data_IF_518516432451
#
_entry.id   IF_518516432451
#
_cell.length_a   1.000
_cell.length_b   1.000
_cell.length_c   1.000
_cell.angle_alpha   90.00
_cell.angle_beta   90.00
_cell.angle_gamma   90.00
#
_symmetry.space_group_name_H-M   'P 1'
#
loop_
_entity.id
_entity.type
_entity.pdbx_description
1 polymer ?
#
# COMPACT_ATOMS: atom_id res chain seq x y z
N UNK A 1 -5.05 -12.12 12.57
CA UNK A 1 -4.39 -11.20 11.10
C UNK A 1 -3.41 -11.63 10.41
N UNK A 2 -3.83 -12.11 9.14
CA UNK A 2 -2.65 -12.59 8.30
C UNK A 2 -2.47 -11.67 7.64
N UNK A 3 -1.17 -11.48 6.95
CA UNK A 3 -0.07 -10.37 6.21
C UNK A 3 0.00 -10.58 5.08
N UNK A 4 -0.94 -10.56 3.87
CA UNK A 4 -0.50 -11.46 2.51
C UNK A 4 1.08 -10.24 1.87
N UNK A 5 1.67 -10.76 1.23
CA UNK A 5 2.72 -10.07 0.31
C UNK A 5 2.51 -9.91 -0.88
N UNK A 6 3.08 -8.85 -1.17
CA UNK A 6 2.68 -7.86 -2.19
C UNK A 6 2.41 -9.23 -3.48
N UNK A 7 3.60 -10.62 -3.67
CA UNK A 7 3.14 -11.25 -4.86
C UNK A 7 2.16 -12.46 -4.91
N UNK A 8 1.83 -12.55 -3.36
CA UNK A 8 0.07 -13.23 -3.10
C UNK A 8 -0.72 -12.78 -3.87
N UNK A 9 -0.77 -11.35 -3.08
CA UNK A 9 -2.06 -10.27 -3.29
C UNK A 9 -2.41 -9.92 -4.44
N UNK A 10 -0.83 -9.43 -6.01
CA UNK A 10 -1.04 -9.52 -7.08
C UNK A 10 -1.43 -10.73 -7.60
N UNK A 11 -1.43 -11.29 -7.07
CA UNK A 11 -2.30 -13.10 -7.75
C UNK A 11 -3.82 -13.01 -7.87
N UNK A 12 -4.09 -12.70 -6.79
CA UNK A 12 -5.79 -12.39 -6.69
C UNK A 12 -6.70 -11.24 -7.02
N UNK A 13 -7.28 -11.63 -7.65
CA UNK A 13 -7.73 -10.04 -8.16
C UNK A 13 -8.62 -9.00 -7.48
N UNK A 14 -9.08 -9.68 -6.21
CA UNK A 14 -9.21 -8.97 -4.90
C UNK A 14 -8.39 -8.11 -4.30
N UNK A 15 -7.26 -8.27 -4.11
CA UNK A 15 -6.04 -7.95 -3.92
C UNK A 15 -5.71 -6.36 -4.92
N UNK A 16 -5.99 -7.15 -6.05
CA UNK A 16 -5.83 -5.78 -7.07
C UNK A 16 -6.40 -4.59 -7.42
N UNK A 17 -8.20 -5.49 -7.09
CA UNK A 17 -8.96 -4.39 -7.31
C UNK A 17 -8.81 -3.44 -6.03
N UNK A 18 -8.37 -4.02 -4.99
CA UNK A 18 -8.07 -2.91 -3.31
C UNK A 18 -7.14 -1.93 -3.61
N UNK A 19 -6.23 -2.62 -4.62
CA UNK A 19 -4.58 -1.68 -4.92
C UNK A 19 -5.21 -0.75 -5.65
N UNK A 20 -6.00 -0.74 -6.92
CA UNK A 20 -6.46 -0.04 -7.96
C UNK A 20 -7.46 1.11 -7.21
N UNK A 21 -8.47 1.00 -6.13
CA UNK A 21 -9.21 1.73 -5.88
C UNK A 21 -8.70 2.46 -4.82
N UNK A 22 -7.60 2.18 -4.15
CA UNK A 22 -6.41 3.13 -3.35
C UNK A 22 -5.85 4.49 -4.32
N UNK A 23 -5.19 3.66 -5.52
CA UNK A 23 -4.60 4.75 -6.43
C UNK A 23 -5.18 5.69 -7.01
N UNK A 24 -6.66 4.61 -7.48
CA UNK A 24 -7.93 6.10 -8.32
C UNK A 24 -8.70 6.74 -7.21
N UNK A 25 -8.63 6.36 -5.73
CA UNK A 25 -8.89 6.98 -4.62
C UNK A 25 -7.92 8.26 -4.65
N UNK A 26 -6.55 7.87 -4.80
CA UNK A 26 -5.39 8.89 -4.52
C UNK A 26 -5.41 9.92 -5.54
N UNK A 27 -5.76 9.71 -6.66
CA UNK A 27 -5.82 10.74 -7.97
C UNK A 27 -7.21 11.31 -8.30
N UNK A 28 -8.24 10.69 -7.53
CA UNK A 28 -9.39 11.82 -7.25
C UNK A 28 -9.17 12.80 -6.04
N UNK A 29 -8.37 12.43 -5.22
CA UNK A 29 -8.38 13.15 -3.97
C UNK A 29 -6.88 14.20 -4.21
N UNK A 30 -6.56 14.46 -5.52
CA UNK A 30 -5.49 15.20 -5.54
C UNK A 30 -4.14 15.36 -4.76
N UNK A 31 -4.18 14.10 -4.14
CA UNK A 31 -2.90 14.42 -2.71
C UNK A 31 -1.63 13.04 -3.66
N UNK A 32 -1.85 13.07 -4.21
CA UNK A 32 -1.02 12.33 -5.00
C UNK A 32 -0.49 12.97 -6.57
N UNK A 33 0.31 13.07 -7.04
CA UNK A 33 0.99 13.92 -8.46
C UNK A 33 2.02 12.77 -8.77
N UNK A 34 2.20 11.76 -10.05
CA UNK A 34 3.11 11.08 -10.47
C UNK A 34 4.44 12.24 -11.44
N UNK A 35 5.20 12.29 -10.39
CA UNK A 35 6.09 12.96 -10.77
C UNK A 35 7.33 12.63 -11.38
N UNK A 36 8.44 13.03 -12.17
CA UNK A 36 9.53 12.20 -12.65
C UNK A 36 10.50 11.60 -11.54
N UNK A 37 11.46 11.13 -11.35
CA UNK A 37 12.08 10.70 -10.20
C UNK A 37 13.04 11.99 -10.09
N UNK A 38 13.48 12.42 -9.10
CA UNK A 38 14.36 13.71 -8.87
C UNK A 38 15.61 13.40 -9.03
N UNK A 39 16.57 13.51 -9.35
CA UNK A 39 18.25 13.40 -9.33
C UNK A 39 18.56 13.62 -8.04
N UNK A 40 18.20 14.89 -7.31
CA UNK A 40 18.58 15.69 -6.45
C UNK A 40 18.31 15.08 -5.23
N UNK A 41 17.28 14.44 -4.97
CA UNK A 41 16.76 14.23 -3.89
C UNK A 41 16.09 12.81 -3.59
N UNK A 42 16.51 12.46 -2.34
CA UNK A 42 16.89 11.19 -1.73
C UNK A 42 15.01 10.72 -1.75
N UNK A 43 14.78 9.71 -2.44
CA UNK A 43 13.42 9.17 -2.91
C UNK A 43 12.99 8.25 -1.31
N UNK A 44 11.87 8.84 -1.20
CA UNK A 44 11.00 7.75 0.30
C UNK A 44 10.66 6.67 -0.89
N UNK A 45 11.26 5.01 -0.80
CA UNK A 45 10.12 4.38 -1.15
C UNK A 45 8.80 3.59 -0.73
N UNK A 46 7.96 3.36 -1.18
CA UNK A 46 6.64 3.45 -0.63
C UNK A 46 6.31 1.35 -0.51
N UNK A 47 5.69 1.15 0.36
CA UNK A 47 5.48 -0.38 0.59
C UNK A 47 3.98 -0.20 0.52
N UNK A 48 3.72 -1.79 0.05
CA UNK A 48 2.15 -2.01 0.02
C UNK A 48 1.40 -3.21 1.50
N UNK A 49 0.79 -2.41 2.21
CA UNK A 49 0.02 -2.97 3.32
C UNK A 49 -1.35 -3.69 3.08
N UNK A 50 -1.00 -4.98 3.01
CA UNK A 50 -2.34 -5.73 3.07
C UNK A 50 -3.18 -5.87 4.46
N UNK A 51 -4.50 -5.80 4.47
CA UNK A 51 -5.15 -5.91 5.63
C UNK A 51 -6.16 -7.01 5.85
N UNK A 52 -7.24 -7.99 5.32
CA UNK A 52 -8.25 -8.76 5.56
C UNK A 52 -8.98 -8.21 6.86
N UNK A 53 -10.12 -7.48 6.69
CA UNK A 53 -10.97 -7.55 7.40
C UNK A 53 -11.89 -9.03 7.60
N UNK A 54 -12.13 -10.01 8.67
CA UNK A 54 -12.46 -11.03 9.32
C UNK A 54 -13.96 -10.73 9.57
N UNK A 55 -15.22 -11.26 9.28
CA UNK A 55 -16.42 -11.66 9.83
C UNK A 55 -16.15 -12.04 11.43
N UNK A 56 -16.96 -11.86 12.18
CA UNK A 56 -17.10 -12.75 13.47
C UNK A 56 -17.44 -14.31 13.64
N UNK A 57 -17.35 -14.89 12.13
CA UNK A 57 -17.01 -16.08 11.94
C UNK A 57 -16.15 -16.81 11.53
N UNK A 58 -15.25 -15.45 11.56
CA UNK A 58 -13.75 -16.10 10.58
C UNK A 58 -13.69 -15.89 9.29
N UNK A 59 -14.57 -15.73 8.28
CA UNK A 59 -14.62 -15.52 6.99
C UNK A 59 -14.80 -14.08 6.36
N UNK A 60 -13.69 -14.48 5.46
CA UNK A 60 -13.03 -12.96 4.44
C UNK A 60 -14.17 -11.84 4.10
N UNK A 61 -14.20 -10.58 5.15
CA UNK A 61 -15.60 -9.58 4.91
C UNK A 61 -15.11 -8.60 4.01
N UNK A 62 -13.86 -7.93 3.95
CA UNK A 62 -13.35 -7.25 3.00
C UNK A 62 -11.40 -7.62 2.95
N UNK A 63 -10.98 -7.40 1.54
CA UNK A 63 -9.77 -6.98 1.84
C UNK A 63 -9.35 -5.81 1.06
N UNK A 64 -8.27 -4.45 2.13
CA UNK A 64 -7.87 -3.50 2.17
C UNK A 64 -6.21 -3.58 1.72
N UNK A 65 -6.09 -3.30 0.79
CA UNK A 65 -4.68 -2.79 0.75
C UNK A 65 -4.31 -1.07 0.77
N UNK A 66 -2.94 -0.77 1.42
CA UNK A 66 -2.78 0.87 1.40
C UNK A 66 -1.86 0.93 0.97
N UNK A 67 -0.98 1.90 0.41
CA UNK A 67 -0.07 2.27 0.00
C UNK A 67 0.46 3.62 1.14
N UNK A 68 1.99 2.86 1.69
CA UNK A 68 2.44 3.93 2.77
C UNK A 68 4.28 4.21 2.64
N UNK A 69 4.81 5.14 2.74
CA UNK A 69 5.53 5.07 2.85
C UNK A 69 6.57 4.47 3.27
N UNK A 70 7.66 4.05 3.05
CA UNK A 70 8.64 2.77 4.05
C UNK A 70 9.46 4.01 4.80
N UNK A 71 9.69 3.97 5.89
CA UNK A 71 10.45 4.46 6.82
C UNK A 71 11.59 4.37 6.25
N UNK A 72 12.62 5.74 6.39
CA UNK A 72 13.75 5.58 6.26
C UNK A 72 14.46 5.52 7.74
N UNK A 73 14.99 4.23 8.10
CA UNK A 73 15.96 4.63 9.18
C UNK A 73 16.89 5.50 9.30
N UNK A 74 16.52 6.31 10.43
CA UNK A 74 17.32 7.64 10.89
C UNK A 74 18.30 7.02 10.88
N UNK A 75 19.46 7.24 10.66
CA UNK A 75 20.73 7.24 10.75
C UNK A 75 21.79 7.69 11.56
N UNK A 76 21.00 8.77 11.86
CA UNK A 76 21.33 9.93 12.98
C UNK A 76 20.73 10.01 14.14
N UNK A 77 20.96 8.79 15.50
CA UNK A 77 20.85 8.81 16.43
C UNK A 77 22.42 8.62 17.65
N UNK A 78 22.92 9.72 17.72
CA UNK A 78 24.03 9.98 18.56
C UNK A 78 24.80 8.89 19.27
#
# INVERSE_FOLDING_TARGET
>A
MKLEKFDEASKDESWMKAMEDELSMSEKNATWELVDRPTDKPIIGVKWVFKTKLNLDGSVQKNKARLVAKDKVDSHIN
#
